data_IF_877695752477
#
_entry.id   IF_877695752477
#
_cell.length_a   1.000
_cell.length_b   1.000
_cell.length_c   1.000
_cell.angle_alpha   90.00
_cell.angle_beta   90.00
_cell.angle_gamma   90.00
#
_symmetry.space_group_name_H-M   'P 1'
#
loop_
_entity.id
_entity.type
_entity.pdbx_description
1 polymer ?
#
# COMPACT_ATOMS: atom_id res chain seq x y z
N UNK A 1 20.49 -13.47 7.88
CA UNK A 1 21.08 -12.92 7.07
C UNK A 1 22.54 -13.30 7.91
N UNK A 2 23.04 -14.70 7.88
CA UNK A 2 24.27 -14.95 8.42
C UNK A 2 25.36 -13.67 8.35
N UNK A 3 25.97 -13.08 9.22
CA UNK A 3 27.14 -12.44 8.89
C UNK A 3 26.92 -11.14 8.73
N UNK A 4 25.42 -10.51 8.87
CA UNK A 4 24.89 -9.21 8.26
C UNK A 4 24.45 -8.60 9.49
N UNK A 5 24.36 -7.24 9.49
CA UNK A 5 23.18 -6.32 10.49
C UNK A 5 22.50 -6.31 9.65
N UNK A 6 20.95 -6.81 10.65
CA UNK A 6 19.68 -6.17 9.79
C UNK A 6 18.84 -5.21 10.51
N UNK A 7 18.99 -3.89 10.05
CA UNK A 7 18.02 -2.80 11.13
C UNK A 7 16.93 -2.75 10.39
N UNK A 8 15.64 -2.83 11.18
CA UNK A 8 14.05 -2.46 10.83
C UNK A 8 14.14 -0.76 10.45
N UNK A 9 13.38 -0.96 9.13
CA UNK A 9 13.47 0.39 8.66
C UNK A 9 11.67 0.78 9.35
N UNK A 10 10.52 0.00 8.14
CA UNK A 10 9.66 0.37 8.32
C UNK A 10 8.18 -0.70 8.28
N UNK A 11 7.40 -1.12 8.93
CA UNK A 11 6.34 -2.63 8.56
C UNK A 11 5.79 -1.95 7.39
N UNK A 12 4.90 -3.27 6.82
CA UNK A 12 4.47 -3.12 5.53
C UNK A 12 3.09 -3.83 6.48
N UNK A 13 1.78 -2.47 5.40
CA UNK A 13 0.75 -2.99 5.60
C UNK A 13 -0.10 -2.86 4.42
N UNK A 14 -0.84 -3.90 3.95
CA UNK A 14 -1.97 -4.50 3.16
C UNK A 14 -3.23 -3.55 3.16
N UNK A 15 -3.81 -3.04 1.83
CA UNK A 15 -5.46 -2.94 1.87
C UNK A 15 -5.37 -2.95 -0.11
N UNK A 16 -6.86 -2.86 -0.15
CA UNK A 16 -7.44 -3.19 -1.81
C UNK A 16 -6.93 -1.32 -1.99
N UNK A 17 -6.74 -1.29 -2.99
CA UNK A 17 -7.02 0.16 -4.04
C UNK A 17 -7.30 -0.02 -5.69
N UNK A 18 -7.71 0.87 -6.00
CA UNK A 18 -7.65 1.05 -7.35
C UNK A 18 -8.02 2.40 -8.17
N UNK A 19 -8.83 2.29 -9.18
CA UNK A 19 -8.70 3.57 -10.00
C UNK A 19 -9.85 4.61 -9.04
N UNK A 20 -10.06 5.75 -8.65
CA UNK A 20 -10.76 6.33 -8.32
C UNK A 20 -12.30 6.02 -9.03
N UNK A 21 -12.22 6.14 -10.55
CA UNK A 21 -13.89 5.62 -11.17
C UNK A 21 -14.51 4.14 -10.80
N UNK A 22 -13.52 3.29 -10.19
CA UNK A 22 -14.41 1.83 -9.36
C UNK A 22 -14.59 2.03 -8.12
N UNK A 23 -13.83 3.03 -7.20
CA UNK A 23 -14.17 3.57 -5.78
C UNK A 23 -15.42 3.67 -5.38
N UNK A 24 -16.10 4.04 -6.29
CA UNK A 24 -17.80 4.92 -6.28
C UNK A 24 -18.57 3.39 -6.07
N UNK A 25 -18.34 2.38 -6.67
CA UNK A 25 -19.10 1.04 -6.97
C UNK A 25 -18.81 0.43 -5.44
N UNK A 26 -17.87 0.39 -4.83
CA UNK A 26 -17.55 -0.10 -3.49
C UNK A 26 -17.64 0.29 -2.34
N UNK A 27 -18.91 0.45 -1.56
CA UNK A 27 -19.60 1.03 -0.56
C UNK A 27 -19.06 0.09 0.50
N UNK A 28 -18.87 -1.27 0.72
CA UNK A 28 -18.80 -2.12 1.78
C UNK A 28 -17.51 -3.19 0.97
N UNK A 29 -16.77 -3.71 1.96
CA UNK A 29 -16.19 -4.61 1.07
C UNK A 29 -16.70 -6.52 0.52
N UNK A 30 -18.14 -6.45 1.06
CA UNK A 30 -18.95 -7.15 0.43
C UNK A 30 -19.04 -7.14 -0.97
N UNK A 31 -18.74 -5.77 -1.78
CA UNK A 31 -19.16 -5.12 -2.64
C UNK A 31 -17.81 -5.62 -3.85
N UNK A 32 -16.89 -6.33 -3.19
CA UNK A 32 -15.55 -7.38 -3.73
C UNK A 32 -16.38 -8.20 -4.87
N UNK A 33 -17.35 -8.54 -4.50
CA UNK A 33 -17.87 -10.14 -4.57
C UNK A 33 -18.63 -9.77 -6.26
N UNK A 34 -17.71 -10.34 -7.16
CA UNK A 34 -18.44 -10.19 -8.94
C UNK A 34 -16.68 -9.19 -9.31
N UNK A 35 -16.34 -8.61 -8.72
CA UNK A 35 -15.27 -7.61 -9.32
C UNK A 35 -13.59 -8.59 -9.68
N UNK A 36 -13.64 -7.50 -10.66
CA UNK A 36 -11.73 -8.43 -10.53
C UNK A 36 -10.93 -8.05 -9.73
N UNK A 37 -10.24 -8.97 -9.01
CA UNK A 37 -9.35 -8.93 -7.93
C UNK A 37 -8.10 -9.20 -8.43
N UNK A 38 -7.09 -8.41 -8.61
CA UNK A 38 -5.46 -8.47 -9.38
C UNK A 38 -4.81 -9.36 -8.03
N UNK A 39 -3.78 -10.26 -8.49
CA UNK A 39 -3.66 -11.27 -7.84
C UNK A 39 -1.96 -11.01 -8.15
N UNK A 40 -0.88 -11.08 -7.40
CA UNK A 40 0.19 -11.35 -7.26
C UNK A 40 0.65 -12.97 -6.88
N UNK A 41 1.35 -13.53 -7.94
CA UNK A 41 1.68 -14.63 -7.98
C UNK A 41 2.96 -15.15 -6.71
N UNK A 42 3.66 -14.24 -6.37
CA UNK A 42 4.49 -14.40 -5.01
C UNK A 42 4.15 -14.19 -3.55
N UNK A 43 2.27 -13.72 -3.48
CA UNK A 43 2.05 -13.41 -2.41
C UNK A 43 0.57 -14.09 -2.28
N UNK A 44 -0.19 -15.41 -2.70
CA UNK A 44 -1.47 -15.63 -2.83
C UNK A 44 -2.09 -15.51 -1.46
N UNK A 45 -1.32 -15.50 -0.48
CA UNK A 45 -1.87 -14.78 0.82
C UNK A 45 -2.58 -13.78 1.26
N UNK A 46 -2.03 -12.80 0.27
CA UNK A 46 -2.28 -11.69 0.42
C UNK A 46 -4.24 -10.78 0.41
N UNK A 47 -4.88 -11.57 -0.53
CA UNK A 47 -6.28 -11.12 -0.26
C UNK A 47 -6.92 -12.07 0.84
N UNK A 48 -6.94 -13.55 1.03
CA UNK A 48 -6.84 -14.21 1.78
C UNK A 48 -7.15 -13.75 3.37
N UNK A 49 -6.02 -12.87 3.44
CA UNK A 49 -5.33 -12.33 4.89
C UNK A 49 -6.36 -11.23 4.79
N UNK A 50 -6.49 -10.46 4.11
CA UNK A 50 -7.69 -9.17 3.91
C UNK A 50 -8.64 -9.45 4.17
N UNK A 51 -9.27 -10.03 3.41
CA UNK A 51 -10.53 -11.20 3.19
C UNK A 51 -11.54 -11.19 5.07
N UNK A 52 -10.07 -12.03 5.38
CA UNK A 52 -10.50 -12.89 6.86
C UNK A 52 -10.69 -11.85 7.92
N UNK A 53 -9.81 -10.65 7.73
CA UNK A 53 -9.82 -9.30 8.87
C UNK A 53 -11.11 -9.07 8.28
N UNK A 54 -11.53 -8.76 6.90
CA UNK A 54 -12.74 -8.18 7.05
C UNK A 54 -13.76 -8.51 6.86
N UNK A 55 -14.00 -10.02 7.79
CA UNK A 55 -14.86 -11.23 8.15
C UNK A 55 -15.72 -11.32 6.52
N UNK A 56 -15.00 -11.72 5.61
CA UNK A 56 -15.76 -11.94 4.40
C UNK A 56 -15.41 -13.42 4.11
N UNK A 57 -15.96 -14.24 4.69
CA UNK A 57 -15.93 -15.77 3.87
C UNK A 57 -16.41 -16.23 3.02
N UNK A 58 -17.01 -15.78 1.72
CA UNK A 58 -17.82 -16.13 0.81
C UNK A 58 -16.92 -15.48 -0.54
N UNK A 59 -15.96 -14.40 -0.05
CA UNK A 59 -15.32 -13.57 -1.45
C UNK A 59 -13.88 -14.89 -1.74
N UNK A 60 -13.85 -14.97 -2.83
CA UNK A 60 -12.85 -15.65 -3.49
C UNK A 60 -11.36 -14.35 -4.28
N UNK A 61 -10.45 -14.19 -4.35
CA UNK A 61 -10.17 -13.27 -5.21
C UNK A 61 -9.61 -13.82 -6.66
N UNK A 62 -10.31 -13.60 -7.88
CA UNK A 62 -10.78 -13.95 -9.18
C UNK A 62 -9.97 -12.72 -9.75
N UNK A 63 -8.95 -13.00 -11.23
CA UNK A 63 -8.79 -11.88 -12.13
C UNK A 63 -7.48 -12.06 -12.06
N UNK A 64 -6.57 -11.38 -13.34
CA UNK A 64 -5.41 -11.53 -13.65
C UNK A 64 -4.66 -11.94 -12.65
N UNK A 65 -3.51 -12.59 -12.53
CA UNK A 65 -2.45 -12.53 -11.97
C UNK A 65 -1.25 -11.67 -12.49
N UNK A 66 -0.82 -11.42 -11.65
CA UNK A 66 1.13 -10.69 -12.23
C UNK A 66 2.19 -11.58 -11.39
N UNK A 67 3.31 -11.13 -11.91
CA UNK A 67 3.98 -11.25 -11.18
C UNK A 67 4.86 -10.91 -10.26
N UNK A 68 4.76 -9.46 -10.47
CA UNK A 68 5.05 -8.26 -9.71
C UNK A 68 4.01 -7.59 -8.65
N UNK A 69 3.92 -6.85 -7.66
CA UNK A 69 3.02 -5.80 -7.22
C UNK A 69 3.06 -4.49 -8.50
N UNK A 70 4.34 -3.77 -8.88
CA UNK A 70 4.33 -2.82 -9.62
C UNK A 70 3.00 -2.99 -11.02
N UNK A 71 3.09 -4.33 -11.15
CA UNK A 71 2.36 -4.57 -12.93
C UNK A 71 0.60 -4.54 -12.05
N UNK A 72 0.73 -5.59 -11.29
CA UNK A 72 -0.78 -5.18 -10.58
C UNK A 72 -1.36 -3.82 -10.34
N UNK A 73 -0.65 -3.27 -9.54
CA UNK A 73 -0.74 -1.74 -9.11
C UNK A 73 -1.02 -1.05 -10.58
N UNK A 74 -0.27 -0.83 -11.36
CA UNK A 74 -0.11 -0.50 -12.74
C UNK A 74 -1.80 -0.60 -13.70
N UNK A 75 -2.48 -2.13 -13.15
CA UNK A 75 -3.65 -1.85 -13.83
C UNK A 75 -4.33 -1.81 -12.88
N UNK A 76 -4.74 -1.58 -11.62
CA UNK A 76 -5.60 -1.41 -11.02
C UNK A 76 -5.56 0.64 -11.33
N UNK A 77 -4.67 0.79 -11.43
CA UNK A 77 -4.57 2.26 -12.24
C UNK A 77 -5.17 2.50 -13.16
N UNK A 78 -5.06 1.70 -14.24
CA UNK A 78 -5.78 1.94 -15.85
C UNK A 78 -7.01 1.09 -15.57
N UNK A 79 -7.41 0.63 -13.81
CA UNK A 79 -8.81 0.61 -13.53
C UNK A 79 -9.19 -1.16 -14.32
N UNK A 80 -8.30 -2.07 -14.72
CA UNK A 80 -8.81 -3.17 -14.76
C UNK A 80 -9.20 -4.06 -13.49
N UNK A 81 -9.38 -3.68 -12.45
CA UNK A 81 -9.88 -4.23 -11.30
C UNK A 81 -9.27 -3.80 -9.85
N UNK A 82 -9.51 -3.83 -8.89
CA UNK A 82 -8.89 -3.79 -7.27
C UNK A 82 -7.55 -4.46 -7.36
N UNK A 83 -6.63 -3.86 -6.81
CA UNK A 83 -5.09 -4.57 -6.43
C UNK A 83 -5.09 -4.77 -4.81
N UNK A 84 -4.39 -5.71 -4.42
CA UNK A 84 -4.20 -5.35 -3.17
C UNK A 84 -2.31 -4.29 -3.16
N UNK A 85 -2.91 -3.27 -2.75
CA UNK A 85 -1.42 -2.12 -2.01
C UNK A 85 -0.81 -2.80 -0.83
N UNK A 86 0.40 -2.31 -0.76
CA UNK A 86 1.28 -2.20 0.11
C UNK A 86 1.49 -0.79 0.64
N UNK A 87 1.60 0.03 1.98
CA UNK A 87 1.88 0.70 2.52
C UNK A 87 3.69 0.52 3.16
N UNK A 88 4.83 1.48 2.70
CA UNK A 88 4.45 3.04 2.22
C UNK A 88 4.75 3.01 0.24
N UNK A 89 4.50 1.41 -0.62
CA UNK A 89 5.02 1.25 -1.58
C UNK A 89 3.85 2.41 -2.64
N UNK A 90 2.65 2.29 -2.28
CA UNK A 90 1.16 2.79 -2.68
C UNK A 90 1.06 4.17 -2.10
N UNK A 91 2.10 4.47 -1.64
CA UNK A 91 1.59 6.15 -0.50
C UNK A 91 1.56 7.20 -1.65
N UNK A 92 2.68 7.35 -2.70
CA UNK A 92 2.81 7.98 -4.27
C UNK A 92 1.37 8.25 -4.80
N UNK A 93 1.26 7.09 -5.58
CA UNK A 93 -0.26 7.08 -5.99
C UNK A 93 -1.47 7.23 -5.78
N UNK A 94 -1.52 6.89 -4.04
CA UNK A 94 -2.49 7.48 -3.11
C UNK A 94 -2.83 8.81 -3.12
N UNK A 95 -1.46 9.56 -2.87
CA UNK A 95 -1.24 11.19 -2.67
C UNK A 95 -1.58 11.78 -4.17
N UNK A 96 -0.96 11.29 -5.50
CA UNK A 96 -1.49 11.97 -6.24
C UNK A 96 -2.58 11.19 -7.26
N UNK A 97 -3.25 10.71 -6.27
CA UNK A 97 -5.13 10.31 -6.73
C UNK A 97 -4.95 9.53 -8.07
N UNK A 98 -3.95 8.56 -8.30
CA UNK A 98 -3.85 7.52 -9.02
C UNK A 98 -4.72 6.27 -8.86
N UNK A 99 -4.65 6.26 -7.66
CA UNK A 99 -5.21 5.34 -6.32
C UNK A 99 -5.89 5.74 -5.65
N UNK A 100 -7.02 5.37 -5.50
CA UNK A 100 -7.72 5.41 -4.04
C UNK A 100 -7.99 4.31 -3.00
N UNK A 101 -8.12 4.35 -1.74
CA UNK A 101 -8.17 2.94 -1.40
C UNK A 101 -9.73 2.79 -0.90
N UNK A 102 -10.68 1.87 -1.38
CA UNK A 102 -12.24 2.29 -1.00
C UNK A 102 -13.02 1.96 0.16
N UNK A 103 -11.78 1.21 1.20
CA UNK A 103 -11.94 0.88 2.76
C UNK A 103 -11.24 1.36 3.28
N UNK A 104 -11.44 1.80 4.89
CA UNK A 104 -10.60 1.89 6.01
C UNK A 104 -9.57 1.08 6.45
N UNK A 105 -9.91 -0.09 6.05
CA UNK A 105 -9.46 -1.24 6.67
C UNK A 105 -7.83 -1.82 6.47
N UNK A 106 -6.99 -2.00 7.15
CA UNK A 106 -5.69 -2.00 6.63
C UNK A 106 -5.38 -3.36 7.54
N UNK A 107 -4.43 -3.73 6.99
CA UNK A 107 -3.85 -4.76 7.94
C UNK A 107 -2.21 -5.05 7.54
N UNK A 108 -1.64 -5.66 8.81
CA UNK A 108 -0.34 -5.74 8.88
C UNK A 108 -0.12 -7.33 7.78
N UNK A 109 1.12 -6.51 6.60
CA UNK A 109 1.51 -7.59 5.79
C UNK A 109 2.22 -8.39 6.63
N UNK A 110 2.52 -8.30 7.40
CA UNK A 110 3.71 -9.63 8.35
C UNK A 110 5.12 -9.21 7.88
N UNK A 111 5.45 -7.95 7.45
CA UNK A 111 6.92 -8.53 6.44
C UNK A 111 7.51 -7.10 7.02
N UNK A 112 8.71 -6.42 7.04
CA UNK A 112 9.24 -5.11 7.48
C UNK A 112 10.52 -5.21 6.43
N UNK A 113 10.74 -3.68 6.30
CA UNK A 113 12.09 -3.70 5.67
C UNK A 113 13.12 -3.43 6.84
N UNK A 114 14.21 -3.90 5.63
CA UNK A 114 15.35 -3.61 6.76
C UNK A 114 16.50 -2.92 5.99
N UNK A 115 17.58 -1.87 6.51
CA UNK A 115 18.67 -1.78 6.50
C UNK A 115 19.62 -2.95 6.51
N UNK A 116 20.14 -3.65 5.53
CA UNK A 116 21.06 -4.34 6.17
C UNK A 116 22.27 -4.53 5.26
N UNK A 117 23.55 -4.78 6.42
CA UNK A 117 24.73 -4.60 5.93
C UNK A 117 26.19 -5.13 6.77
N UNK A 118 27.01 -5.09 6.29
CA UNK A 118 28.44 -5.72 7.32
C UNK A 118 28.66 -4.85 8.46
N UNK A 119 28.48 -5.43 9.63
CA UNK A 119 28.88 -4.82 10.60
C UNK A 119 30.49 -3.99 10.45
N UNK A 120 31.16 -3.76 10.09
CA UNK A 120 32.54 -3.65 10.04
C UNK A 120 32.21 -1.87 9.06
N UNK A 121 31.10 -2.04 8.62
CA UNK A 121 30.50 -0.79 7.65
C UNK A 121 30.07 0.25 9.06
N UNK A 122 30.03 0.35 10.17
CA UNK A 122 29.51 1.18 10.66
C UNK A 122 30.60 2.04 11.65
N UNK A 123 31.91 1.96 11.18
CA UNK A 123 33.27 2.69 11.69
C UNK A 123 33.65 3.49 10.54
N UNK A 124 32.85 3.59 9.00
CA UNK A 124 32.89 4.54 7.84
C UNK A 124 31.84 5.68 8.48
N UNK A 125 32.25 7.17 8.29
CA UNK A 125 31.87 8.40 8.49
C UNK A 125 30.54 8.40 7.41
N UNK A 126 31.33 8.03 6.16
CA UNK A 126 29.61 8.31 5.18
C UNK A 126 28.82 7.19 5.23
N UNK A 127 29.10 6.49 5.49
CA UNK A 127 28.13 5.33 6.20
C UNK A 127 27.15 5.32 6.92
N UNK A 128 27.95 6.01 8.30
CA UNK A 128 27.26 5.95 9.74
C UNK A 128 26.37 7.29 9.25
N UNK A 129 26.62 8.09 8.12
CA UNK A 129 25.97 9.54 7.92
C UNK A 129 24.78 8.97 7.09
N UNK A 130 24.44 8.38 6.32
CA UNK A 130 23.55 7.62 5.32
C UNK A 130 22.80 6.45 6.36
N UNK A 131 23.26 5.81 7.03
CA UNK A 131 22.62 4.95 8.48
C UNK A 131 21.77 5.68 9.31
N UNK A 132 22.33 7.07 9.67
CA UNK A 132 21.36 7.83 10.47
C UNK A 132 20.37 8.34 9.33
N UNK A 133 20.78 9.03 8.47
CA UNK A 133 19.36 9.50 7.38
C UNK A 133 18.37 8.54 7.08
N UNK A 134 18.78 7.52 6.75
CA UNK A 134 18.02 6.56 5.93
C UNK A 134 17.23 5.80 7.62
N UNK A 135 17.61 5.73 8.73
CA UNK A 135 16.77 5.38 9.53
C UNK A 135 16.13 6.25 9.74
N UNK A 136 16.00 7.29 10.19
CA UNK A 136 14.54 9.04 10.66
C UNK A 136 14.42 8.91 9.14
N UNK A 137 14.39 9.05 7.88
CA UNK A 137 13.39 8.73 6.87
C UNK A 137 12.21 7.90 7.21
N UNK A 138 13.06 6.64 7.53
CA UNK A 138 12.17 5.73 7.49
C UNK A 138 11.05 5.92 8.64
N UNK A 139 11.78 6.64 9.53
CA UNK A 139 10.44 6.72 10.33
C UNK A 139 9.50 8.04 10.53
N UNK A 140 9.85 9.07 9.18
CA UNK A 140 9.14 9.69 9.15
C UNK A 140 7.91 9.35 8.43
N UNK A 141 6.59 9.77 9.36
CA UNK A 141 5.40 9.12 8.24
C UNK A 141 5.28 9.98 7.27
N UNK A 142 5.23 9.04 6.13
CA UNK A 142 4.79 9.74 4.39
C UNK A 142 3.81 11.01 4.36
N UNK A 143 4.37 11.80 4.27
CA UNK A 143 3.40 13.08 4.35
C UNK A 143 2.34 13.21 3.84
N UNK A 144 1.38 13.03 4.46
CA UNK A 144 0.08 12.98 4.83
C UNK A 144 -0.24 14.27 3.86
N UNK A 145 -0.71 14.45 2.43
CA UNK A 145 -1.49 15.19 2.04
C UNK A 145 -2.73 15.95 2.39
N UNK A 146 -2.27 17.12 3.26
CA UNK A 146 -3.21 17.69 3.88
C UNK A 146 -4.18 18.12 3.00
N UNK A 147 -5.55 17.43 3.30
CA UNK A 147 -7.04 17.64 2.67
C UNK A 147 -7.02 18.77 2.04
N UNK A 148 -7.27 19.20 0.75
CA UNK A 148 -8.00 20.25 -0.22
C UNK A 148 -9.41 20.45 0.67
N UNK A 149 -8.71 21.29 1.44
CA UNK A 149 -10.63 22.04 2.50
C UNK A 149 -11.06 22.63 0.72
N UNK A 150 -12.45 21.82 0.93
CA UNK A 150 -13.48 22.75 0.99
C UNK A 150 -14.26 24.05 0.69
N UNK A 151 -13.97 24.29 -0.63
CA UNK A 151 -14.40 26.01 -0.56
C UNK A 151 -15.66 25.71 -1.26
N UNK A 152 -16.58 25.38 -0.57
CA UNK A 152 -18.05 25.45 -0.84
C UNK A 152 -18.51 26.67 0.24
N UNK A 153 -18.61 27.72 0.01
CA UNK A 153 -19.68 28.79 0.17
C UNK A 153 -20.00 28.96 -1.43
N UNK A 154 -21.48 27.89 -1.58
CA UNK A 154 -22.69 28.80 -0.98
C UNK A 154 -22.76 30.45 -0.65
N UNK A 155 -23.28 31.36 -1.79
CA UNK A 155 -24.71 31.54 -1.75
C UNK A 155 -24.89 32.33 -2.65
N UNK A 156 -26.23 31.96 -3.34
CA UNK A 156 -27.46 33.00 -4.30
C UNK A 156 -27.24 33.88 -3.79
N UNK A 157 -27.30 34.84 -4.30
CA UNK A 157 -28.06 36.56 -3.75
C UNK A 157 -27.95 38.03 -4.29
N UNK A 158 -27.99 38.08 -5.85
CA UNK A 158 -29.26 38.65 -6.01
C UNK A 158 -29.47 39.17 -7.63
#
# INVERSE_FOLDING_TARGET
WPGLVAEPLFAADLLPVCAPRLASQLKRASDLKGRSLLRVAHSPDDWPKWLKAASIARVTARGPEFEFYGQALQAAVDGLGVAMGIRPYIDDDLAAGRLVAPFELSVPKGMRWYLVYHGFRTGQRDFAAFRRWIIRAAAEPATRAKGQRSLVRDETSR
#
